data_IF_308019569584
#
_entry.id   IF_308019569584
#
_cell.length_a   1.000
_cell.length_b   1.000
_cell.length_c   1.000
_cell.angle_alpha   90.00
_cell.angle_beta   90.00
_cell.angle_gamma   90.00
#
_symmetry.space_group_name_H-M   'P 1'
#
loop_
_entity.id
_entity.type
_entity.pdbx_description
1 polymer ?
#
# COMPACT_ATOMS: atom_id res chain seq x y z
N UNK A 1 17.50 -10.31 -8.31
CA UNK A 1 16.83 -11.34 -8.43
C UNK A 1 16.44 -10.55 -9.81
N UNK A 2 16.62 -11.14 -11.04
CA UNK A 2 16.18 -10.99 -12.45
C UNK A 2 14.72 -11.02 -12.80
N UNK A 3 13.79 -10.60 -13.00
CA UNK A 3 12.34 -10.83 -13.52
C UNK A 3 11.81 -10.58 -14.55
N UNK A 4 11.67 -11.44 -15.86
CA UNK A 4 12.01 -11.05 -17.35
C UNK A 4 10.35 -11.28 -18.05
N UNK A 5 10.28 -11.03 -18.98
CA UNK A 5 9.06 -11.01 -20.05
C UNK A 5 7.91 -10.33 -19.28
N UNK A 6 8.13 -9.79 -18.39
CA UNK A 6 6.67 -8.71 -17.96
C UNK A 6 6.19 -7.64 -18.84
N UNK A 7 4.59 -7.47 -18.96
CA UNK A 7 4.13 -6.06 -19.42
C UNK A 7 4.52 -5.51 -18.38
N UNK A 8 5.22 -4.41 -18.44
CA UNK A 8 5.43 -3.16 -17.55
C UNK A 8 4.85 -1.89 -17.53
N UNK A 9 4.14 -1.60 -16.55
CA UNK A 9 3.64 -0.35 -16.61
C UNK A 9 4.47 0.77 -15.37
N UNK A 10 5.34 1.44 -15.98
CA UNK A 10 6.30 2.53 -14.78
C UNK A 10 4.85 4.06 -14.64
N UNK A 11 3.92 3.88 -15.48
CA UNK A 11 3.90 5.26 -14.94
C UNK A 11 4.05 6.57 -16.12
N UNK A 12 5.05 6.15 -16.20
CA UNK A 12 6.32 7.56 -17.12
C UNK A 12 6.24 7.23 -18.16
N UNK A 13 5.99 6.25 -18.92
CA UNK A 13 5.65 5.94 -20.29
C UNK A 13 4.68 4.92 -20.66
N UNK A 14 4.40 4.62 -22.27
CA UNK A 14 3.54 3.97 -22.16
C UNK A 14 4.32 2.16 -21.64
N UNK A 15 3.14 1.55 -21.31
CA UNK A 15 3.82 -0.11 -21.16
C UNK A 15 4.58 -0.74 -22.15
N UNK A 16 5.36 -1.58 -21.99
CA UNK A 16 6.05 -2.24 -22.62
C UNK A 16 6.27 -3.90 -22.21
N UNK A 17 6.88 -4.57 -22.90
CA UNK A 17 7.79 -6.01 -22.76
C UNK A 17 8.76 -5.98 -21.87
N UNK A 18 9.60 -6.00 -20.91
CA UNK A 18 10.16 -5.58 -20.39
C UNK A 18 10.88 -6.53 -19.20
N UNK A 19 12.13 -6.43 -18.63
CA UNK A 19 12.55 -7.05 -18.04
C UNK A 19 13.22 -6.40 -16.53
N UNK A 20 13.27 -6.47 -15.24
CA UNK A 20 13.95 -5.98 -14.32
C UNK A 20 14.13 -6.38 -13.46
N UNK A 21 15.82 -6.07 -12.34
CA UNK A 21 16.10 -6.29 -11.50
C UNK A 21 15.40 -5.46 -10.06
N UNK A 22 15.96 -6.56 -8.91
CA UNK A 22 15.90 -5.86 -7.53
C UNK A 22 16.35 -6.82 -6.73
N UNK A 23 17.11 -5.76 -6.11
CA UNK A 23 18.55 -6.20 -4.85
C UNK A 23 18.35 -5.05 -3.95
N UNK A 24 17.55 -6.29 -2.62
CA UNK A 24 17.47 -5.49 -1.61
C UNK A 24 16.15 -4.52 -1.14
N UNK A 25 15.31 -5.11 -2.06
CA UNK A 25 14.24 -4.52 -1.81
C UNK A 25 13.94 -2.80 -2.64
N UNK A 26 15.15 -2.76 -3.76
CA UNK A 26 15.14 -1.91 -4.43
C UNK A 26 15.29 -2.29 -6.26
N UNK A 27 14.48 -1.36 -6.77
CA UNK A 27 14.38 -1.86 -8.25
C UNK A 27 16.13 -1.47 -8.61
N UNK A 28 16.57 -2.15 -9.04
CA UNK A 28 18.35 -1.60 -9.38
C UNK A 28 18.11 -1.41 -11.06
N UNK A 29 17.62 -2.16 -11.95
CA UNK A 29 17.37 -2.18 -13.43
C UNK A 29 16.07 -2.00 -14.19
N UNK A 30 15.33 -1.23 -14.86
CA UNK A 30 14.44 -1.37 -15.76
C UNK A 30 14.75 -1.82 -17.31
N UNK A 31 14.48 -2.31 -18.06
CA UNK A 31 14.48 -2.26 -19.32
C UNK A 31 14.35 -3.34 -20.24
N UNK A 32 15.08 -3.87 -21.59
CA UNK A 32 14.64 -5.37 -22.25
C UNK A 32 15.65 -6.14 -22.54
N UNK A 33 15.76 -6.97 -22.70
CA UNK A 33 16.75 -7.91 -22.68
C UNK A 33 17.78 -7.86 -21.81
N UNK A 34 17.59 -7.27 -20.38
CA UNK A 34 18.94 -7.93 -19.81
C UNK A 34 19.32 -9.20 -19.28
N UNK A 35 20.30 -8.99 -18.98
CA UNK A 35 21.36 -10.25 -18.77
C UNK A 35 21.39 -10.68 -17.55
N UNK A 36 21.35 -12.25 -17.55
CA UNK A 36 21.12 -13.06 -15.80
C UNK A 36 22.67 -12.23 -15.17
N UNK A 37 23.13 -11.85 -14.23
CA UNK A 37 24.51 -11.74 -13.71
C UNK A 37 24.85 -13.25 -13.10
N UNK A 38 26.20 -13.32 -12.72
CA UNK A 38 26.58 -14.46 -12.06
C UNK A 38 26.14 -14.73 -10.78
N UNK A 39 25.25 -16.40 -11.13
CA UNK A 39 24.31 -16.50 -9.76
C UNK A 39 23.13 -15.88 -9.49
N UNK A 40 22.77 -15.25 -10.48
CA UNK A 40 21.27 -14.66 -10.18
C UNK A 40 20.16 -15.39 -10.59
N UNK A 41 19.56 -15.60 -9.39
CA UNK A 41 17.94 -15.95 -9.95
C UNK A 41 17.20 -15.17 -10.72
N UNK A 42 15.93 -16.04 -11.50
CA UNK A 42 15.79 -15.37 -12.49
C UNK A 42 14.49 -16.04 -12.59
N UNK A 43 13.29 -15.32 -12.45
CA UNK A 43 11.90 -15.73 -12.68
C UNK A 43 11.39 -15.23 -14.02
N UNK A 44 10.36 -16.13 -14.99
CA UNK A 44 10.11 -15.52 -16.11
C UNK A 44 8.63 -14.95 -15.43
N UNK A 45 8.08 -13.98 -16.50
CA UNK A 45 6.81 -13.30 -15.83
C UNK A 45 6.32 -13.24 -17.65
N UNK A 46 6.21 -13.73 -18.43
CA UNK A 46 5.46 -13.77 -19.21
C UNK A 46 4.33 -13.91 -19.33
N UNK A 47 3.24 -12.94 -19.78
CA UNK A 47 1.98 -13.10 -19.57
C UNK A 47 1.31 -12.11 -18.37
N UNK A 48 2.36 -11.91 -17.38
CA UNK A 48 2.10 -11.33 -16.22
C UNK A 48 2.10 -9.56 -16.47
N UNK A 49 1.49 -8.63 -15.71
CA UNK A 49 1.62 -7.41 -15.69
C UNK A 49 2.34 -6.94 -14.33
N UNK A 50 3.03 -5.81 -14.77
CA UNK A 50 4.00 -5.32 -13.16
C UNK A 50 3.33 -4.05 -13.28
N UNK A 51 2.79 -3.64 -12.00
CA UNK A 51 2.06 -1.65 -11.64
C UNK A 51 3.37 -1.49 -10.11
N UNK A 52 3.03 -0.13 -10.23
CA UNK A 52 3.62 0.22 -9.07
C UNK A 52 2.37 -0.21 -8.11
N UNK A 53 2.62 -0.18 -6.75
CA UNK A 53 1.76 -0.36 -5.89
C UNK A 53 0.94 0.28 -5.44
N UNK A 54 -0.56 0.71 -5.44
CA UNK A 54 -1.63 1.36 -5.75
C UNK A 54 -1.39 2.30 -4.32
N UNK A 55 -2.03 3.27 -4.62
CA UNK A 55 -1.98 4.33 -2.82
C UNK A 55 -3.78 4.45 -3.11
N UNK A 56 -3.44 4.12 -1.67
CA UNK A 56 -5.37 4.76 -1.24
C UNK A 56 -5.23 6.13 -0.46
N UNK A 57 -5.88 6.89 -1.45
CA UNK A 57 -5.44 8.73 -0.53
C UNK A 57 -6.68 8.83 0.78
N UNK A 58 -7.54 8.21 0.45
CA UNK A 58 -8.37 8.27 1.50
C UNK A 58 -9.37 6.90 2.04
N UNK A 59 -8.96 6.51 3.66
CA UNK A 59 -9.22 5.68 3.79
C UNK A 59 -9.72 5.46 5.59
N UNK A 60 -9.81 4.42 5.71
CA UNK A 60 -9.83 4.40 7.65
C UNK A 60 -9.63 2.57 7.80
N UNK A 61 -8.77 2.20 7.46
CA UNK A 61 -7.68 1.28 7.40
C UNK A 61 -6.93 1.18 9.03
N UNK A 62 -7.17 -0.13 9.39
CA UNK A 62 -6.44 -0.10 10.32
C UNK A 62 -7.23 0.88 11.93
N UNK A 63 -8.94 1.99 12.15
CA UNK A 63 -9.01 2.31 12.50
C UNK A 63 -10.43 1.70 13.50
N UNK A 64 -10.51 0.63 12.69
CA UNK A 64 -11.83 -0.40 13.25
C UNK A 64 -11.02 -1.67 13.09
N UNK A 65 -10.88 -2.02 14.68
CA UNK A 65 -10.50 -3.28 14.68
C UNK A 65 -11.14 -4.40 14.45
N UNK A 66 -11.87 -5.27 13.50
CA UNK A 66 -12.21 -6.09 12.77
C UNK A 66 -13.05 -6.92 13.93
N UNK A 67 -11.96 -7.43 14.45
CA UNK A 67 -12.26 -8.62 15.83
C UNK A 67 -12.79 -8.33 16.90
N UNK A 68 -12.74 -7.25 17.24
CA UNK A 68 -12.64 -6.81 18.78
C UNK A 68 -14.72 -5.99 18.80
N UNK A 69 -15.30 -5.51 17.90
CA UNK A 69 -16.83 -4.81 17.78
C UNK A 69 -16.55 -3.31 18.20
N UNK A 70 -17.71 -2.59 18.84
CA UNK A 70 -17.11 -1.72 19.43
C UNK A 70 -16.24 -0.97 20.35
N UNK A 71 -15.44 -1.85 21.06
CA UNK A 71 -14.49 -1.30 21.37
C UNK A 71 -13.10 -1.04 20.67
N UNK A 72 -12.76 -1.69 19.60
CA UNK A 72 -11.89 -1.43 18.44
C UNK A 72 -12.51 -0.72 17.18
N UNK A 73 -13.74 0.36 17.44
CA UNK A 73 -14.20 1.24 16.76
C UNK A 73 -13.57 2.87 16.99
N UNK A 74 -12.38 3.10 16.57
CA UNK A 74 -11.50 4.55 16.35
C UNK A 74 -11.87 5.27 15.89
N UNK A 75 -13.12 5.11 15.22
CA UNK A 75 -13.49 5.76 13.76
C UNK A 75 -14.05 7.13 13.84
N UNK A 76 -14.78 7.76 14.74
CA UNK A 76 -15.55 9.04 15.29
C UNK A 76 -15.03 9.38 16.94
N UNK A 77 -14.72 10.75 17.04
CA UNK A 77 -15.03 10.87 18.69
C UNK A 77 -16.57 10.70 19.11
N UNK A 78 -16.95 10.30 20.00
CA UNK A 78 -18.15 10.46 20.61
C UNK A 78 -18.66 11.33 21.24
N UNK A 79 -17.86 11.84 21.99
CA UNK A 79 -17.61 12.98 23.12
C UNK A 79 -17.57 14.25 22.43
N UNK A 80 -17.00 15.07 22.09
CA UNK A 80 -16.53 15.91 21.03
C UNK A 80 -17.01 16.19 19.36
N UNK A 81 -17.66 16.87 19.17
CA UNK A 81 -17.59 16.73 18.05
C UNK A 81 -16.36 18.00 16.93
N UNK A 82 -15.75 18.47 18.00
CA UNK A 82 -14.70 19.44 17.24
C UNK A 82 -13.64 18.58 18.32
N UNK A 83 -12.47 17.91 17.38
CA UNK A 83 -11.17 17.48 17.65
C UNK A 83 -10.32 17.54 17.13
N UNK A 84 -9.44 18.54 16.68
CA UNK A 84 -8.77 18.85 15.63
C UNK A 84 -7.27 18.41 16.17
N UNK A 85 -6.88 18.27 17.66
CA UNK A 85 -6.43 17.52 18.25
C UNK A 85 -5.41 16.46 18.38
N UNK A 86 -6.73 15.34 18.07
CA UNK A 86 -6.38 13.91 17.70
C UNK A 86 -5.59 13.95 16.52
N UNK A 87 -4.83 12.63 16.86
CA UNK A 87 -4.36 12.02 15.57
C UNK A 87 -4.96 10.66 15.40
N UNK A 88 -5.25 9.99 14.18
CA UNK A 88 -5.53 9.02 13.64
C UNK A 88 -4.62 7.56 13.43
N UNK A 89 -3.28 8.23 13.71
CA UNK A 89 -1.86 7.67 14.31
C UNK A 89 -2.08 6.43 15.12
N UNK A 90 -3.17 7.65 16.34
CA UNK A 90 -2.72 6.93 17.81
C UNK A 90 -3.96 5.81 18.09
N UNK A 91 -4.96 6.20 17.21
CA UNK A 91 -5.80 4.48 17.37
C UNK A 91 -5.93 3.95 16.06
N UNK A 92 -4.59 3.23 15.10
CA UNK A 92 -4.37 2.71 14.43
C UNK A 92 -4.08 1.37 14.84
N UNK A 93 -4.75 -0.06 14.41
CA UNK A 93 -3.57 -1.15 14.65
C UNK A 93 -3.59 -1.57 13.05
N UNK A 94 -2.34 -1.89 13.44
CA UNK A 94 -1.32 -1.87 12.25
C UNK A 94 -1.51 -3.47 11.63
N UNK A 95 -1.54 -4.03 12.67
CA UNK A 95 -1.83 -5.54 13.01
C UNK A 95 -3.47 -6.25 12.35
N UNK A 96 -4.33 -5.53 12.21
CA UNK A 96 -5.50 -5.79 11.88
C UNK A 96 -5.62 -6.53 10.12
N UNK A 97 -6.10 -7.58 10.55
CA UNK A 97 -6.28 -8.28 9.41
C UNK A 97 -6.58 -7.79 7.41
N UNK A 98 -7.54 -6.32 8.25
CA UNK A 98 -7.62 -5.95 7.13
C UNK A 98 -6.62 -5.03 5.99
N UNK A 99 -5.52 -4.65 7.03
CA UNK A 99 -4.01 -4.55 6.40
C UNK A 99 -3.77 -4.82 5.69
N UNK A 100 -3.61 -6.64 5.78
CA UNK A 100 -3.11 -7.46 5.16
C UNK A 100 -3.67 -7.77 3.90
N UNK A 101 -5.16 -7.87 4.30
CA UNK A 101 -6.12 -8.48 2.46
C UNK A 101 -5.80 -6.68 1.69
N UNK A 102 -5.91 -5.22 2.07
CA UNK A 102 -5.11 -4.46 1.05
C UNK A 102 -4.43 -4.43 0.58
N UNK A 103 -2.90 -5.22 1.27
CA UNK A 103 -1.56 -5.36 1.23
C UNK A 103 -1.93 -6.67 -0.26
N UNK A 104 -2.56 -7.56 0.01
CA UNK A 104 -2.56 -8.87 -0.94
C UNK A 104 -3.14 -8.20 -2.00
N UNK A 105 -4.12 -7.01 -2.36
CA UNK A 105 -4.75 -6.78 -2.99
C UNK A 105 -3.84 -5.44 -4.02
N UNK A 106 -2.39 -5.50 -3.80
CA UNK A 106 -2.14 -4.75 -4.12
C UNK A 106 -1.58 -3.45 -3.58
N UNK A 107 -2.19 -2.97 -2.83
CA UNK A 107 -2.47 -1.47 -2.10
C UNK A 107 -1.22 -1.47 -1.33
N UNK A 108 -0.26 -0.75 -1.12
CA UNK A 108 1.08 -0.44 -0.63
C UNK A 108 1.30 0.86 0.15
N UNK A 109 0.54 1.78 0.19
CA UNK A 109 0.52 2.99 0.49
C UNK A 109 -0.86 3.10 0.93
N UNK A 110 -1.25 3.81 1.91
CA UNK A 110 -2.68 4.46 2.83
C UNK A 110 -2.64 6.11 3.36
N UNK A 111 -3.44 7.01 3.05
CA UNK A 111 -3.73 7.71 3.60
C UNK A 111 -4.95 7.50 4.75
N UNK A 112 -4.52 7.06 5.58
CA UNK A 112 -5.91 6.48 7.25
C UNK A 112 -5.78 7.77 7.97
N UNK A 113 -7.13 7.58 8.55
CA UNK A 113 -7.80 8.93 9.61
C UNK A 113 -8.92 9.05 9.75
N UNK A 114 -9.15 9.82 10.91
CA UNK A 114 -10.83 9.69 11.36
C UNK A 114 -12.03 9.47 10.39
N UNK A 115 -13.10 8.70 11.10
CA UNK A 115 -14.27 8.87 10.25
C UNK A 115 -14.80 10.52 10.27
N UNK A 116 -15.82 10.48 9.27
CA UNK A 116 -16.51 12.16 8.62
C UNK A 116 -17.93 12.26 9.58
N UNK A 117 -17.69 11.66 10.55
CA UNK A 117 -19.55 12.05 11.78
C UNK A 117 -19.14 13.51 12.56
N UNK A 118 -17.88 13.51 12.29
CA UNK A 118 -17.20 14.83 13.43
C UNK A 118 -17.06 15.52 12.33
N UNK A 119 -17.53 16.87 12.85
CA UNK A 119 -17.57 18.23 12.20
C UNK A 119 -16.10 19.35 11.79
N UNK A 120 -15.00 18.83 13.28
CA UNK A 120 -13.52 18.86 12.80
C UNK A 120 -13.04 17.31 13.69
N UNK A 121 -12.37 16.65 12.72
CA UNK A 121 -12.26 15.19 13.12
C UNK A 121 -10.54 15.33 13.38
N UNK A 122 -10.08 14.34 13.82
CA UNK A 122 -8.23 14.44 14.08
C UNK A 122 -7.54 14.25 12.36
N UNK A 123 -5.78 14.43 12.56
CA UNK A 123 -5.57 14.07 11.67
C UNK A 123 -5.51 13.05 10.74
N UNK A 124 -5.16 13.27 9.50
CA UNK A 124 -4.78 11.66 8.84
C UNK A 124 -3.22 11.31 9.37
N UNK A 125 -3.04 9.95 8.59
CA UNK A 125 -1.25 9.57 8.72
C UNK A 125 -1.48 8.95 7.32
N UNK A 126 -0.21 8.50 6.67
CA UNK A 126 0.29 7.50 5.56
C UNK A 126 1.07 6.41 6.45
N UNK A 127 0.81 5.32 5.59
CA UNK A 127 1.93 4.16 5.99
C UNK A 127 1.81 2.74 5.06
#
# INVERSE_FOLDING_TARGET
MLFKNATIYTMEQDPFIGDFRVDKGVFTEIGKNLEPQNNEDTQDLTGFNVYPGMVEAHCHLGMEETAIGFEGNDLNEITNPITPNMRGIDGCDPMDETVQTALEAGITTVAAGPGSANVIGGTFFAY
#
